data_IF_472011450058
#
_entry.id   IF_472011450058
#
_cell.length_a   1.000
_cell.length_b   1.000
_cell.length_c   1.000
_cell.angle_alpha   90.00
_cell.angle_beta   90.00
_cell.angle_gamma   90.00
#
_symmetry.space_group_name_H-M   'P 1'
#
loop_
_entity.id
_entity.type
_entity.pdbx_description
1 polymer ?
#
# COMPACT_ATOMS: atom_id res chain seq x y z
N UNK A 1 -17.57 -17.75 -2.33
CA UNK A 1 -17.24 -16.94 -3.49
C UNK A 1 -17.20 -15.69 -3.53
N UNK A 2 -15.74 -15.68 -4.02
CA UNK A 2 -15.59 -13.69 -3.69
C UNK A 2 -15.65 -13.56 -5.35
N UNK A 3 -16.79 -12.59 -6.01
CA UNK A 3 -16.53 -11.91 -6.63
C UNK A 3 -16.08 -10.90 -7.05
N UNK A 4 -14.71 -11.29 -8.08
CA UNK A 4 -13.48 -10.56 -8.22
C UNK A 4 -14.55 -9.09 -9.18
N UNK A 5 -14.66 -8.43 -8.69
CA UNK A 5 -15.53 -7.22 -8.75
C UNK A 5 -14.12 -6.29 -9.21
N UNK A 6 -14.49 -6.28 -10.46
CA UNK A 6 -13.68 -4.66 -11.16
C UNK A 6 -14.23 -3.83 -10.40
N UNK A 7 -13.00 -3.04 -10.04
CA UNK A 7 -12.84 -1.19 -9.24
C UNK A 7 -12.54 -0.47 -10.51
N UNK A 8 -13.22 0.67 -11.02
CA UNK A 8 -13.21 1.28 -11.62
C UNK A 8 -11.88 2.34 -11.61
N UNK A 9 -10.63 2.61 -12.49
CA UNK A 9 -10.16 3.49 -11.74
C UNK A 9 -9.86 4.25 -11.27
N UNK A 10 -10.88 5.31 -11.67
CA UNK A 10 -11.73 6.93 -10.67
C UNK A 10 -12.39 6.20 -9.64
N UNK A 11 -12.08 5.46 -9.19
CA UNK A 11 -13.16 4.95 -7.97
C UNK A 11 -12.39 4.45 -7.46
N UNK A 12 -10.79 4.33 -7.34
CA UNK A 12 -9.94 3.79 -6.89
C UNK A 12 -9.59 5.07 -5.64
N UNK A 13 -8.69 4.93 -4.58
CA UNK A 13 -8.34 5.52 -3.13
C UNK A 13 -7.12 6.18 -3.91
N UNK A 14 -7.03 7.19 -4.29
CA UNK A 14 -6.09 8.26 -5.21
C UNK A 14 -4.85 8.68 -4.13
N UNK A 15 -5.33 8.97 -3.05
CA UNK A 15 -4.54 10.23 -2.25
C UNK A 15 -4.08 9.27 -1.16
N UNK A 16 -3.67 7.94 -1.03
CA UNK A 16 -3.27 7.17 -0.04
C UNK A 16 -2.21 7.61 0.75
N UNK A 17 -0.76 8.37 -0.15
CA UNK A 17 0.51 8.84 0.49
C UNK A 17 0.62 9.65 1.08
N UNK A 18 -1.00 10.72 1.52
CA UNK A 18 -0.85 11.96 1.99
C UNK A 18 -0.90 11.41 3.78
N UNK A 19 -1.47 10.19 3.84
CA UNK A 19 -1.60 9.76 5.29
C UNK A 19 -0.52 9.09 6.04
N UNK A 20 0.51 8.90 5.27
CA UNK A 20 1.74 8.56 5.69
C UNK A 20 2.85 9.53 5.70
N UNK A 21 2.11 11.17 5.83
CA UNK A 21 3.52 12.51 5.79
C UNK A 21 4.32 12.16 6.91
N UNK A 22 3.90 11.75 8.56
CA UNK A 22 4.38 11.56 9.56
C UNK A 22 5.64 10.58 9.63
N UNK A 23 5.11 9.52 9.03
CA UNK A 23 6.02 8.07 9.02
C UNK A 23 6.52 7.92 7.63
N UNK A 24 6.82 8.33 6.46
CA UNK A 24 6.91 7.95 5.04
C UNK A 24 8.23 7.89 4.95
N UNK A 25 9.37 8.55 5.64
CA UNK A 25 10.26 8.46 5.99
C UNK A 25 11.29 6.83 6.56
N UNK A 26 10.23 6.48 7.00
CA UNK A 26 10.60 4.72 8.01
C UNK A 26 10.07 3.46 6.86
N UNK A 27 9.41 3.72 5.96
CA UNK A 27 8.71 2.94 5.10
C UNK A 27 9.68 2.42 4.31
N UNK A 28 9.72 1.41 4.26
CA UNK A 28 10.45 0.82 2.69
C UNK A 28 8.75 0.32 1.55
N UNK A 29 8.55 0.90 0.87
CA UNK A 29 7.20 1.01 0.19
C UNK A 29 7.68 -0.70 -0.81
N UNK A 30 9.09 -0.75 -1.56
CA UNK A 30 9.75 -1.73 -2.10
C UNK A 30 9.43 -2.98 -1.46
N UNK A 31 9.41 -3.08 -0.16
CA UNK A 31 9.33 -4.08 0.83
C UNK A 31 8.35 -4.94 0.76
N UNK A 32 6.95 -3.70 1.41
CA UNK A 32 5.76 -3.53 1.43
C UNK A 32 5.32 -4.31 0.27
N UNK A 33 5.59 -3.66 -1.17
CA UNK A 33 5.05 -4.40 -2.20
C UNK A 33 5.38 -5.88 -2.27
N UNK A 34 6.79 -6.47 -2.26
CA UNK A 34 7.20 -7.05 -2.53
C UNK A 34 6.59 -8.72 -1.45
N UNK A 35 6.59 -8.13 -0.55
CA UNK A 35 6.09 -9.12 0.75
C UNK A 35 4.27 -9.39 0.60
N UNK A 36 3.78 -8.44 1.06
CA UNK A 36 2.40 -8.13 0.75
C UNK A 36 1.42 -8.28 -0.23
N UNK A 37 2.30 -7.65 -1.26
CA UNK A 37 1.10 -7.47 -2.77
C UNK A 37 2.03 -8.80 -4.08
N UNK A 38 3.06 -9.32 -3.71
CA UNK A 38 3.97 -10.00 -4.44
C UNK A 38 3.93 -9.27 -5.82
N UNK A 39 3.98 -7.94 -5.69
CA UNK A 39 4.33 -6.93 -7.13
C UNK A 39 5.54 -6.35 -6.96
N UNK A 40 6.18 -6.04 -8.26
CA UNK A 40 7.42 -4.52 -7.88
C UNK A 40 6.61 -3.44 -7.32
N UNK A 41 8.04 -3.01 -6.92
CA UNK A 41 8.16 -1.06 -6.78
C UNK A 41 6.94 0.06 -7.24
N UNK A 42 7.56 -0.35 -8.44
CA UNK A 42 6.47 0.85 -9.96
C UNK A 42 5.36 0.23 -9.75
N UNK A 43 4.23 -0.52 -9.67
CA UNK A 43 3.22 -0.52 -9.04
C UNK A 43 2.49 0.04 -8.07
N UNK A 44 3.61 -0.25 -7.17
CA UNK A 44 2.97 0.25 -5.43
C UNK A 44 3.15 1.83 -5.21
N UNK A 45 4.32 2.24 -6.23
CA UNK A 45 4.57 3.90 -6.06
C UNK A 45 3.37 4.41 -7.42
N UNK A 46 2.53 3.82 -8.26
CA UNK A 46 1.76 4.65 -8.87
C UNK A 46 0.44 4.34 -8.29
N UNK A 47 0.19 3.15 -7.33
CA UNK A 47 -1.00 3.11 -6.49
C UNK A 47 -1.29 4.19 -5.12
N UNK A 48 0.30 4.67 -4.86
CA UNK A 48 0.39 5.44 -3.78
C UNK A 48 0.10 6.78 -4.30
N UNK A 49 0.90 7.21 -5.19
CA UNK A 49 0.50 8.67 -5.78
C UNK A 49 -0.61 9.20 -6.58
N UNK A 50 -1.52 8.08 -7.02
CA UNK A 50 -2.80 8.23 -7.40
C UNK A 50 -3.23 8.11 -9.26
N UNK A 51 -2.20 8.06 -9.61
CA UNK A 51 -1.81 7.74 -11.21
C UNK A 51 -0.43 6.36 -11.85
N UNK A 52 -0.92 6.14 -12.62
CA UNK A 52 -0.49 5.29 -13.57
C UNK A 52 0.93 5.57 -14.04
N UNK A 53 1.98 4.82 -15.02
CA UNK A 53 2.76 4.90 -15.84
C UNK A 53 2.94 6.35 -17.03
N UNK A 54 1.46 6.34 -17.36
CA UNK A 54 0.90 7.20 -18.38
C UNK A 54 0.14 8.74 -17.70
N UNK A 55 0.38 8.71 -16.49
CA UNK A 55 -0.57 9.54 -16.13
C UNK A 55 -2.30 9.79 -15.71
N UNK A 56 -2.53 8.49 -16.00
CA UNK A 56 -3.87 8.02 -15.80
C UNK A 56 -4.21 7.86 -14.34
N UNK A 57 -5.73 8.39 -14.18
CA UNK A 57 -5.83 7.89 -12.53
C UNK A 57 -5.44 6.28 -12.22
N UNK A 58 -5.03 6.45 -10.56
CA UNK A 58 -5.11 5.02 -10.61
C UNK A 58 -4.98 5.23 -8.88
N UNK A 59 -5.11 3.36 -8.08
CA UNK A 59 -4.73 3.77 -6.49
C UNK A 59 -5.20 2.71 -6.40
N UNK A 60 -5.26 2.51 -5.07
CA UNK A 60 -5.93 1.53 -4.36
C UNK A 60 -7.21 1.13 -4.80
N UNK A 61 -7.34 -0.62 -4.59
CA UNK A 61 -9.09 -0.96 -4.57
C UNK A 61 -9.28 -0.91 -3.11
N UNK A 62 -10.50 -0.96 -2.44
CA UNK A 62 -10.68 -1.40 -1.21
C UNK A 62 -9.92 -2.41 -0.63
N UNK A 63 -10.10 -3.55 -0.99
CA UNK A 63 -9.09 -4.95 -1.31
C UNK A 63 -7.60 -4.80 -1.06
N UNK A 64 -7.25 -3.61 -1.58
CA UNK A 64 -5.11 -3.92 -2.07
C UNK A 64 -5.40 -2.57 -0.48
N UNK A 65 -6.68 -1.94 -0.45
CA UNK A 65 -5.81 -0.89 0.76
C UNK A 65 -6.16 -1.24 1.97
N UNK A 66 -6.97 -2.49 2.36
CA UNK A 66 -7.31 -3.51 3.58
C UNK A 66 -6.03 -4.19 3.14
N UNK A 67 -5.40 -4.80 2.68
CA UNK A 67 -4.22 -5.50 2.20
C UNK A 67 -3.36 -4.63 2.95
N UNK A 68 -2.89 -2.90 2.62
CA UNK A 68 -2.35 -1.99 2.95
C UNK A 68 -2.57 -2.15 4.78
N UNK A 69 -3.56 -1.80 4.85
CA UNK A 69 -3.25 -1.77 6.45
C UNK A 69 -3.35 -3.07 7.49
N UNK A 70 -3.59 -4.32 6.86
CA UNK A 70 -2.83 -5.51 7.38
C UNK A 70 -1.59 -5.25 7.43
N UNK A 71 -0.74 -5.21 6.26
CA UNK A 71 0.59 -5.12 6.57
C UNK A 71 1.24 -4.30 7.07
N UNK A 72 0.76 -2.88 7.04
CA UNK A 72 1.18 -2.13 8.62
C UNK A 72 1.08 -2.36 9.68
N UNK A 73 -0.22 -3.16 10.20
CA UNK A 73 -0.21 -3.81 11.60
C UNK A 73 0.76 -4.62 11.91
N UNK A 74 0.74 -5.40 10.83
CA UNK A 74 2.10 -6.77 11.13
C UNK A 74 3.08 -5.91 11.23
N UNK A 75 3.87 -5.11 10.44
CA UNK A 75 5.16 -4.21 10.67
C UNK A 75 5.07 -3.22 11.85
N UNK A 76 3.98 -3.05 12.30
CA UNK A 76 3.99 -1.72 14.01
C UNK A 76 3.87 -3.32 14.86
N UNK A 77 3.52 -4.55 14.72
CA UNK A 77 3.75 -5.48 15.75
C UNK A 77 5.13 -6.29 14.93
N UNK A 78 5.77 -6.34 14.33
CA UNK A 78 7.22 -6.61 14.22
C UNK A 78 8.31 -5.42 14.76
N UNK A 79 7.62 -4.56 14.71
CA UNK A 79 8.70 -3.50 14.96
C UNK A 79 8.43 -3.48 16.45
N UNK A 80 7.51 -3.47 17.17
CA UNK A 80 7.16 -3.82 18.91
C UNK A 80 7.93 -4.52 19.36
N UNK A 81 7.78 -6.04 18.56
CA UNK A 81 8.41 -7.62 19.02
C UNK A 81 10.31 -6.97 19.06
N UNK A 82 10.36 -6.34 17.99
CA UNK A 82 12.14 -6.32 18.30
C UNK A 82 12.56 -5.44 19.45
N UNK A 83 11.82 -4.37 19.86
CA UNK A 83 12.15 -3.62 20.78
C UNK A 83 11.76 -3.91 22.15
N UNK A 84 11.10 -5.29 22.07
CA UNK A 84 11.00 -5.92 23.37
C UNK A 84 12.18 -7.17 23.49
N UNK A 85 12.90 -7.07 22.84
CA UNK A 85 14.30 -7.66 22.73
C UNK A 85 15.54 -6.92 23.10
N UNK A 86 15.52 -5.79 23.15
CA UNK A 86 16.51 -5.07 23.50
C UNK A 86 16.55 -4.50 24.80
#
# INVERSE_FOLDING_TARGET
MTTNTFVPKDQRIQDMRTRFDDVEDFISWREIANTYFQRGSSWFYHKLNGHDGNGKPDGFTPEEAETLRNALIDIANRLRRAADRI
#
